data_IF_871531610176
#
_entry.id   IF_871531610176
#
_cell.length_a   1.000
_cell.length_b   1.000
_cell.length_c   1.000
_cell.angle_alpha   90.00
_cell.angle_beta   90.00
_cell.angle_gamma   90.00
#
_symmetry.space_group_name_H-M   'P 1'
#
loop_
_entity.id
_entity.type
_entity.pdbx_description
1 polymer ?
#
# COMPACT_ATOMS: atom_id res chain seq x y z
N UNK A 1 21.68 -4.15 3.22
CA UNK A 1 20.13 -4.32 2.84
C UNK A 1 20.01 -3.22 2.38
N UNK A 2 18.95 -2.87 1.21
CA UNK A 2 17.97 -1.45 1.04
C UNK A 2 16.60 -1.85 1.24
N UNK A 3 16.08 -0.60 1.27
CA UNK A 3 14.46 -0.65 2.07
C UNK A 3 13.52 0.29 1.29
N UNK A 4 12.66 -0.40 0.40
CA UNK A 4 11.85 0.79 0.04
C UNK A 4 10.87 0.96 -0.23
N UNK A 5 10.00 2.24 0.58
CA UNK A 5 8.68 2.49 1.10
C UNK A 5 7.56 2.55 -0.01
N UNK A 6 6.69 2.00 -0.15
CA UNK A 6 5.74 2.53 -1.46
C UNK A 6 4.21 3.00 -1.22
N UNK A 7 3.54 3.63 -1.56
CA UNK A 7 2.50 4.36 -1.29
C UNK A 7 1.51 2.84 -1.99
N UNK A 8 1.02 2.71 -1.24
CA UNK A 8 -0.66 1.87 -1.80
C UNK A 8 -1.61 2.43 -1.76
N UNK A 9 -2.24 3.00 -0.59
CA UNK A 9 -3.76 3.25 -0.58
C UNK A 9 -3.54 4.91 0.27
N UNK A 10 -4.85 5.57 -0.03
CA UNK A 10 -5.03 6.95 0.75
C UNK A 10 -6.13 7.08 1.23
N UNK A 11 -6.59 7.64 2.01
CA UNK A 11 -8.19 7.61 2.70
C UNK A 11 -8.86 6.06 2.28
N UNK A 12 -10.10 6.07 2.38
CA UNK A 12 -11.11 5.12 2.14
C UNK A 12 -11.22 4.54 0.75
N UNK A 13 -10.77 5.02 -0.33
CA UNK A 13 -11.26 4.96 -1.64
C UNK A 13 -9.74 4.78 -2.64
N UNK A 14 -8.62 5.76 -2.50
CA UNK A 14 -7.70 6.03 -3.13
C UNK A 14 -6.49 4.93 -3.31
N UNK A 15 -6.48 4.29 -4.25
CA UNK A 15 -5.26 3.37 -4.54
C UNK A 15 -4.37 3.32 -6.03
N UNK A 16 -3.09 3.52 -5.19
CA UNK A 16 -1.95 3.82 -6.27
C UNK A 16 -2.00 3.31 -7.21
N UNK A 17 -2.42 3.56 -8.09
CA UNK A 17 -2.09 2.76 -9.84
C UNK A 17 -1.13 1.91 -10.13
N UNK A 18 0.20 2.39 -9.56
CA UNK A 18 1.54 2.09 -9.79
C UNK A 18 2.03 1.08 -8.67
N UNK A 19 1.35 0.83 -7.54
CA UNK A 19 1.53 0.10 -6.25
C UNK A 19 2.15 -1.35 -6.62
N UNK A 20 1.95 -2.13 -7.59
CA UNK A 20 1.69 -3.43 -8.06
C UNK A 20 3.07 -3.42 -8.64
N UNK A 21 3.51 -2.72 -10.14
CA UNK A 21 4.45 -2.44 -10.51
C UNK A 21 5.39 -2.13 -9.67
N UNK A 22 5.80 -0.84 -8.46
CA UNK A 22 6.67 -0.66 -7.97
C UNK A 22 6.71 -1.67 -6.96
N UNK A 23 6.16 -2.49 -6.32
CA UNK A 23 6.33 -3.93 -5.75
C UNK A 23 6.89 -4.91 -5.92
N UNK A 24 6.30 -5.04 -7.78
CA UNK A 24 7.17 -6.35 -8.73
C UNK A 24 8.69 -5.85 -8.70
N UNK A 25 9.20 -4.84 -9.06
CA UNK A 25 10.34 -3.88 -9.61
C UNK A 25 11.21 -3.96 -7.93
N UNK A 26 10.43 -4.25 -6.89
CA UNK A 26 11.58 -3.93 -5.90
C UNK A 26 11.81 -5.29 -5.49
N UNK A 27 10.87 -6.17 -5.42
CA UNK A 27 11.00 -7.65 -5.05
C UNK A 27 12.24 -8.48 -6.39
N UNK A 28 12.00 -8.05 -7.85
CA UNK A 28 13.00 -8.59 -9.06
C UNK A 28 14.77 -8.04 -8.27
N UNK A 29 14.15 -6.74 -7.97
CA UNK A 29 15.76 -6.11 -7.36
C UNK A 29 16.55 -6.85 -6.34
N UNK A 30 15.99 -7.69 -5.40
CA UNK A 30 16.47 -8.42 -4.22
C UNK A 30 16.19 -7.41 -3.37
N UNK A 31 15.34 -6.32 -3.21
CA UNK A 31 15.10 -5.23 -2.39
C UNK A 31 13.91 -5.56 -0.85
N UNK A 32 14.06 -4.98 0.10
CA UNK A 32 13.28 -5.48 0.61
C UNK A 32 12.14 -3.92 0.98
N UNK A 33 10.94 -4.71 0.20
CA UNK A 33 9.47 -3.80 0.02
C UNK A 33 9.22 -3.72 1.86
N UNK A 34 8.67 -2.23 1.89
CA UNK A 34 7.70 -1.46 2.95
C UNK A 34 6.57 -0.51 2.05
N UNK A 35 5.31 -1.09 2.48
CA UNK A 35 4.12 0.01 2.16
C UNK A 35 3.67 0.74 3.20
N UNK A 36 2.93 1.87 2.76
CA UNK A 36 2.44 2.82 3.91
C UNK A 36 0.86 3.26 2.67
N UNK A 37 0.27 3.86 3.91
CA UNK A 37 -1.56 4.46 3.79
C UNK A 37 -1.18 5.92 4.18
N UNK A 38 -1.58 6.81 3.35
CA UNK A 38 -2.05 8.62 3.46
C UNK A 38 -3.61 8.55 4.13
N UNK A 39 -3.23 8.57 5.54
CA UNK A 39 -4.22 8.75 6.15
C UNK A 39 -5.23 10.47 6.14
N UNK A 40 -6.15 10.20 5.92
CA UNK A 40 -7.39 11.71 5.77
C UNK A 40 -8.54 11.44 6.71
N UNK A 41 -7.92 12.28 7.79
CA UNK A 41 -8.86 12.86 8.58
C UNK A 41 -10.29 13.09 8.72
N UNK A 42 -10.70 13.95 7.22
CA UNK A 42 -11.67 14.37 7.16
C UNK A 42 -12.83 14.54 6.17
N UNK A 43 -12.41 13.19 5.61
CA UNK A 43 -12.99 12.39 4.85
C UNK A 43 -13.47 11.01 4.22
N UNK A 44 -13.06 10.41 5.45
CA UNK A 44 -13.57 9.01 5.44
C UNK A 44 -13.57 8.39 7.04
N UNK A 45 -13.70 7.58 7.67
CA UNK A 45 -13.72 6.82 8.71
C UNK A 45 -12.46 5.93 8.99
N UNK A 46 -11.81 5.70 10.58
CA UNK A 46 -10.81 5.05 10.27
C UNK A 46 -10.84 3.99 9.66
N UNK A 47 -11.96 3.32 10.03
CA UNK A 47 -12.45 1.91 9.58
C UNK A 47 -12.35 1.67 8.14
N UNK A 48 -12.90 2.79 7.05
CA UNK A 48 -13.11 2.09 5.87
C UNK A 48 -11.57 2.73 5.49
N UNK A 49 -10.76 3.29 5.85
CA UNK A 49 -9.17 3.93 5.54
C UNK A 49 -8.45 2.33 5.74
N UNK A 50 -8.74 1.89 6.83
CA UNK A 50 -8.23 0.16 6.99
C UNK A 50 -8.70 -0.87 6.35
N UNK A 51 -9.47 -0.79 6.25
CA UNK A 51 -10.43 -2.07 5.06
C UNK A 51 -10.04 -1.65 3.50
N UNK A 52 -9.78 -0.38 2.68
CA UNK A 52 -9.52 -0.04 1.75
C UNK A 52 -7.78 -0.40 1.63
N UNK A 53 -6.96 -0.17 2.97
CA UNK A 53 -5.80 -0.96 3.19
C UNK A 53 -5.51 -2.22 2.66
N UNK A 54 -6.02 -3.19 3.91
CA UNK A 54 -6.28 -4.49 3.85
C UNK A 54 -6.76 -5.32 2.72
N UNK A 55 -7.54 -4.40 2.42
CA UNK A 55 -7.95 -4.99 0.43
C UNK A 55 -6.83 -5.22 -0.49
N UNK A 56 -6.22 -3.99 -0.75
CA UNK A 56 -5.07 -4.01 -1.60
C UNK A 56 -4.28 -4.62 -1.56
N UNK A 57 -3.63 -4.82 -0.08
CA UNK A 57 -2.63 -5.52 0.79
C UNK A 57 -2.50 -6.67 0.27
N UNK A 58 -3.61 -7.34 1.03
CA UNK A 58 -4.08 -9.26 0.33
C UNK A 58 -4.35 -9.71 -0.72
N UNK A 59 -5.24 -8.64 -1.49
CA UNK A 59 -5.00 -8.83 -3.16
C UNK A 59 -3.58 -9.05 -3.89
N UNK A 60 -2.26 -7.98 -3.15
CA UNK A 60 -1.03 -8.27 -3.72
C UNK A 60 -0.18 -8.61 -2.95
N UNK A 61 -0.98 -9.77 -2.16
CA UNK A 61 0.01 -10.85 -1.44
C UNK A 61 1.12 -9.94 -0.49
N UNK A 62 0.91 -9.23 -0.09
CA UNK A 62 1.81 -8.15 0.95
C UNK A 62 1.06 -8.98 2.33
N UNK A 63 1.99 -9.27 3.36
CA UNK A 63 1.93 -10.58 4.49
C UNK A 63 1.59 -9.17 5.34
N UNK A 64 0.43 -8.71 5.90
CA UNK A 64 0.16 -7.25 6.24
C UNK A 64 0.65 -7.34 8.00
#
# INVERSE_FOLDING_TARGET
MCYVFMKATEGATFQDSNYVRYRCDVLSAGMTSGTYHYFRALSSTPKAQRDNMVNVLTQNEFDA
#
